data_IF_916793306280
#
_entry.id   IF_916793306280
#
_cell.length_a   1.000
_cell.length_b   1.000
_cell.length_c   1.000
_cell.angle_alpha   90.00
_cell.angle_beta   90.00
_cell.angle_gamma   90.00
#
_symmetry.space_group_name_H-M   'P 1'
#
loop_
_entity.id
_entity.type
_entity.pdbx_description
1 polymer ?
#
# COMPACT_ATOMS: atom_id res chain seq x y z
N UNK A 1 12.41 -12.14 -51.56
CA UNK A 1 12.68 -12.50 -49.90
C UNK A 1 11.48 -12.38 -49.11
N UNK A 2 10.65 -12.92 -49.17
CA UNK A 2 8.95 -12.67 -48.01
C UNK A 2 9.89 -13.28 -46.72
N UNK A 3 10.17 -12.27 -45.74
CA UNK A 3 10.67 -13.14 -43.77
C UNK A 3 8.83 -13.33 -43.77
N UNK A 4 8.29 -14.67 -43.32
CA UNK A 4 7.42 -14.97 -42.33
C UNK A 4 7.49 -14.59 -40.98
N UNK A 5 6.52 -13.85 -40.45
CA UNK A 5 6.39 -13.31 -39.28
C UNK A 5 5.73 -14.13 -38.81
N UNK A 6 6.55 -15.08 -37.81
CA UNK A 6 6.00 -16.15 -37.08
C UNK A 6 5.45 -15.07 -35.72
N UNK A 7 4.33 -15.03 -35.53
CA UNK A 7 3.24 -14.56 -34.32
C UNK A 7 3.36 -16.03 -33.12
N UNK A 8 4.08 -15.50 -32.45
CA UNK A 8 4.09 -16.49 -31.15
C UNK A 8 2.93 -15.80 -30.32
N UNK A 9 2.03 -16.70 -30.58
CA UNK A 9 0.75 -16.48 -28.96
C UNK A 9 1.47 -16.81 -28.02
N UNK A 10 1.27 -16.27 -26.79
CA UNK A 10 1.32 -16.35 -25.28
C UNK A 10 0.73 -17.99 -24.75
N UNK A 11 2.17 -18.92 -24.37
CA UNK A 11 1.30 -20.10 -23.86
C UNK A 11 -0.10 -20.18 -23.27
N UNK A 12 -1.18 -20.49 -23.47
CA UNK A 12 -2.21 -21.03 -22.98
C UNK A 12 -2.04 -22.17 -21.46
N UNK A 13 -2.44 -21.91 -20.40
CA UNK A 13 -2.24 -22.91 -19.29
C UNK A 13 -2.92 -23.81 -19.59
N UNK A 14 -2.57 -25.33 -19.08
CA UNK A 14 -3.16 -26.81 -19.50
C UNK A 14 -4.53 -26.50 -18.59
N UNK A 15 -5.55 -26.35 -19.26
CA UNK A 15 -7.45 -26.89 -17.92
C UNK A 15 -7.05 -28.16 -18.09
N UNK A 16 -6.59 -28.97 -16.85
CA UNK A 16 -7.10 -30.97 -16.92
C UNK A 16 -8.76 -30.97 -17.26
N UNK A 17 -9.73 -31.21 -17.50
CA UNK A 17 -10.62 -31.94 -17.12
C UNK A 17 -11.27 -32.25 -16.35
N UNK A 18 -12.17 -31.56 -15.17
CA UNK A 18 -12.23 -31.81 -13.89
C UNK A 18 -13.69 -30.97 -13.23
N UNK A 19 -14.57 -31.26 -12.68
CA UNK A 19 -15.52 -30.88 -12.32
C UNK A 19 -15.32 -29.87 -11.31
N UNK A 20 -15.16 -28.48 -10.88
CA UNK A 20 -14.60 -28.14 -10.16
C UNK A 20 -16.46 -27.20 -9.57
N UNK A 21 -17.02 -27.59 -8.55
CA UNK A 21 -18.24 -27.08 -7.50
C UNK A 21 -18.03 -26.17 -7.09
N UNK A 22 -17.07 -25.41 -7.49
CA UNK A 22 -16.68 -23.97 -6.79
C UNK A 22 -16.04 -23.04 -7.73
N UNK A 23 -16.13 -23.48 -9.06
CA UNK A 23 -15.75 -22.21 -10.07
C UNK A 23 -16.55 -21.18 -10.42
N UNK A 24 -17.89 -20.82 -10.23
CA UNK A 24 -18.31 -20.09 -9.98
C UNK A 24 -18.28 -18.89 -9.00
N UNK A 25 -17.69 -19.30 -8.09
CA UNK A 25 -16.93 -18.30 -6.87
C UNK A 25 -16.16 -17.19 -7.73
N UNK A 26 -15.15 -17.70 -8.92
CA UNK A 26 -14.56 -16.65 -9.54
C UNK A 26 -14.48 -15.52 -10.25
N UNK A 27 -16.16 -15.36 -10.35
CA UNK A 27 -16.80 -13.94 -10.73
C UNK A 27 -16.93 -13.18 -9.92
N UNK A 28 -15.70 -12.36 -9.32
CA UNK A 28 -15.88 -12.13 -8.43
C UNK A 28 -17.07 -10.77 -7.69
N UNK A 29 -17.36 -10.06 -9.11
CA UNK A 29 -17.71 -9.22 -8.92
C UNK A 29 -19.88 -9.03 -9.00
N UNK A 30 -20.10 -10.87 -9.42
CA UNK A 30 -21.29 -11.57 -9.65
C UNK A 30 -22.19 -11.26 -8.34
N UNK A 31 -23.50 -11.06 -8.17
CA UNK A 31 -24.57 -10.63 -7.16
C UNK A 31 -24.07 -11.78 -6.25
N UNK A 32 -24.44 -13.12 -7.09
CA UNK A 32 -24.42 -14.42 -6.05
C UNK A 32 -22.91 -14.65 -5.56
N UNK A 33 -21.93 -13.95 -6.05
CA UNK A 33 -20.72 -14.20 -4.96
C UNK A 33 -20.29 -13.61 -4.17
N UNK A 34 -20.87 -11.76 -4.31
CA UNK A 34 -21.16 -10.64 -2.87
C UNK A 34 -21.79 -11.36 -1.95
N UNK A 35 -23.44 -11.75 -2.56
CA UNK A 35 -23.93 -12.19 -1.36
C UNK A 35 -23.60 -13.34 -0.49
N UNK A 36 -22.93 -14.55 -1.08
CA UNK A 36 -22.53 -15.37 -0.51
C UNK A 36 -21.06 -14.97 0.60
N UNK A 37 -20.28 -13.96 0.00
CA UNK A 37 -19.36 -13.42 0.95
C UNK A 37 -19.66 -12.96 1.99
N UNK A 38 -20.85 -11.90 2.04
CA UNK A 38 -21.81 -11.16 3.03
C UNK A 38 -22.18 -12.49 3.79
N UNK A 39 -23.10 -13.10 3.95
CA UNK A 39 -23.38 -14.34 4.51
C UNK A 39 -22.22 -14.90 4.96
N UNK A 40 -21.20 -15.30 4.41
CA UNK A 40 -20.28 -15.91 5.50
C UNK A 40 -19.14 -14.73 6.49
N UNK A 41 -18.92 -13.26 5.67
CA UNK A 41 -19.05 -12.08 6.99
C UNK A 41 -19.79 -12.40 8.18
N UNK A 42 -21.25 -12.36 8.12
CA UNK A 42 -22.19 -12.64 9.04
C UNK A 42 -22.01 -13.94 9.60
N UNK A 43 -21.71 -15.22 9.12
CA UNK A 43 -21.40 -16.11 9.96
C UNK A 43 -20.11 -15.85 10.65
N UNK A 44 -19.21 -15.24 10.28
CA UNK A 44 -17.67 -15.44 10.72
C UNK A 44 -18.28 -14.29 12.31
N UNK A 45 -18.63 -12.97 12.11
CA UNK A 45 -19.24 -11.77 13.19
C UNK A 45 -19.54 -12.43 14.27
N UNK A 46 -20.83 -13.34 14.00
CA UNK A 46 -21.41 -14.25 15.26
C UNK A 46 -20.99 -15.50 15.76
N UNK A 47 -19.48 -15.95 14.95
CA UNK A 47 -18.56 -16.82 15.51
C UNK A 47 -17.44 -16.24 16.40
N UNK A 48 -17.43 -14.75 16.47
CA UNK A 48 -16.11 -14.21 16.71
C UNK A 48 -16.89 -13.41 17.83
N UNK A 49 -18.72 -12.60 17.86
CA UNK A 49 -18.75 -12.55 18.94
C UNK A 49 -18.77 -12.16 20.05
N UNK A 50 -18.31 -13.16 21.13
CA UNK A 50 -18.26 -13.57 21.95
C UNK A 50 -16.83 -13.66 22.89
N UNK A 51 -16.00 -12.95 21.60
CA UNK A 51 -13.94 -12.75 21.11
C UNK A 51 -14.37 -11.11 21.26
N UNK A 52 -14.90 -10.03 21.30
CA UNK A 52 -14.91 -9.08 20.91
C UNK A 52 -14.06 -7.58 22.01
N UNK A 53 -13.79 -8.61 23.24
CA UNK A 53 -13.76 -8.13 24.24
C UNK A 53 -11.77 -7.92 24.29
N UNK A 54 -11.66 -9.33 24.09
CA UNK A 54 -10.33 -9.76 23.69
C UNK A 54 -9.47 -8.71 22.75
N UNK A 55 -10.14 -8.83 21.53
CA UNK A 55 -10.31 -8.21 20.11
C UNK A 55 -9.68 -6.96 20.14
N UNK A 56 -10.87 -6.18 21.44
CA UNK A 56 -10.36 -4.82 21.25
C UNK A 56 -9.37 -4.48 22.47
N UNK A 57 -8.83 -5.13 23.67
CA UNK A 57 -8.12 -5.01 24.19
C UNK A 57 -6.43 -5.89 23.12
N UNK A 58 -6.57 -6.61 22.31
CA UNK A 58 -5.53 -6.70 21.68
C UNK A 58 -4.96 -5.31 20.69
N UNK A 59 -6.56 -5.21 20.05
CA UNK A 59 -6.37 -3.83 19.15
C UNK A 59 -5.17 -2.87 20.17
N UNK A 60 -5.88 -2.31 21.10
CA UNK A 60 -4.94 -0.90 21.82
C UNK A 60 -3.53 -1.37 22.57
N UNK A 61 -3.42 -2.88 22.56
CA UNK A 61 -2.19 -3.18 23.34
C UNK A 61 -1.36 -3.01 21.86
N UNK A 62 -1.48 -3.47 20.40
CA UNK A 62 -1.00 -3.31 19.13
C UNK A 62 -0.52 -1.78 19.05
N UNK A 63 -1.65 -1.09 18.96
CA UNK A 63 -2.15 0.69 18.91
C UNK A 63 -1.06 1.30 19.39
N UNK A 64 -1.09 0.97 21.07
CA UNK A 64 0.15 1.86 21.92
C UNK A 64 1.37 1.07 21.65
N UNK A 65 1.92 0.14 20.71
CA UNK A 65 2.75 -0.08 20.85
C UNK A 65 3.57 0.29 19.19
N UNK A 66 2.46 1.33 18.59
CA UNK A 66 3.03 1.76 17.10
C UNK A 66 3.44 3.16 17.49
N UNK A 67 4.35 3.78 17.29
CA UNK A 67 4.81 4.92 17.12
C UNK A 67 4.51 5.58 16.32
N UNK A 68 3.20 6.08 16.07
CA UNK A 68 2.23 6.89 15.38
C UNK A 68 2.75 7.91 14.72
N UNK A 69 3.82 9.00 15.96
CA UNK A 69 4.32 9.97 15.02
C UNK A 69 5.63 9.71 14.67
N UNK A 70 6.03 9.58 13.52
CA UNK A 70 7.45 8.54 13.40
C UNK A 70 7.82 9.43 12.56
N UNK A 71 9.50 9.78 12.21
CA UNK A 71 10.19 10.21 11.34
C UNK A 71 11.06 9.22 10.56
N UNK A 72 11.38 8.45 9.60
CA UNK A 72 11.79 7.48 9.42
C UNK A 72 13.60 8.34 9.27
N UNK A 73 14.30 7.56 9.02
CA UNK A 73 15.77 7.74 8.64
C UNK A 73 15.85 8.54 7.53
N UNK A 74 16.68 9.49 7.08
CA UNK A 74 16.64 10.50 6.13
C UNK A 74 18.03 10.03 5.30
N UNK A 75 17.09 9.48 4.32
CA UNK A 75 18.55 9.25 2.57
C UNK A 75 19.14 10.51 2.52
N UNK A 76 20.21 10.30 2.41
CA UNK A 76 20.91 11.33 1.53
C UNK A 76 21.01 10.90 0.18
N UNK A 77 20.48 11.71 -0.87
CA UNK A 77 20.67 11.83 -2.42
C UNK A 77 21.02 13.50 -3.44
N UNK A 78 21.85 13.69 -4.00
CA UNK A 78 21.97 15.05 -4.16
C UNK A 78 22.17 15.87 -3.40
N UNK A 79 21.26 16.76 -3.58
CA UNK A 79 21.21 18.28 -2.87
C UNK A 79 20.30 17.93 -1.51
N UNK A 80 19.75 16.77 -1.50
CA UNK A 80 18.53 16.67 -0.77
C UNK A 80 18.49 15.60 0.16
N UNK A 81 17.92 15.39 1.45
CA UNK A 81 17.72 14.45 2.40
C UNK A 81 16.61 14.42 2.15
N UNK A 82 16.00 12.78 1.97
CA UNK A 82 14.65 11.97 1.64
C UNK A 82 14.17 11.21 2.35
N UNK A 83 12.80 11.24 3.21
CA UNK A 83 12.35 10.75 4.26
C UNK A 83 10.73 10.79 4.24
N UNK A 84 10.25 9.76 5.61
CA UNK A 84 8.51 9.98 4.94
C UNK A 84 8.45 9.99 7.28
N UNK A 85 7.56 10.84 7.25
CA UNK A 85 6.31 11.29 8.29
C UNK A 85 5.35 10.51 8.65
N UNK A 86 4.94 10.06 9.39
CA UNK A 86 3.58 9.58 10.20
C UNK A 86 3.31 10.68 11.27
N UNK A 87 1.94 10.66 11.10
CA UNK A 87 1.37 11.79 12.52
C UNK A 87 0.66 10.94 13.07
N UNK A 88 0.00 11.02 14.20
CA UNK A 88 -1.22 10.60 15.17
C UNK A 88 -2.47 10.56 14.18
N UNK A 89 -3.05 9.70 13.94
CA UNK A 89 -4.19 9.15 12.79
C UNK A 89 -3.75 8.97 11.58
N UNK A 90 -2.64 8.79 10.90
CA UNK A 90 -2.24 8.44 9.48
C UNK A 90 -2.30 7.38 9.63
N UNK A 91 -2.69 7.11 8.47
CA UNK A 91 -3.09 6.09 7.99
C UNK A 91 -1.77 5.41 7.31
N UNK A 92 -1.22 6.37 6.33
CA UNK A 92 -0.47 6.33 5.48
C UNK A 92 0.74 7.20 5.82
N UNK A 93 2.28 6.63 5.25
CA UNK A 93 3.25 7.74 5.57
C UNK A 93 3.61 8.96 4.61
N UNK A 94 3.19 9.81 4.89
CA UNK A 94 3.84 11.24 3.87
C UNK A 94 5.47 11.06 3.51
N UNK A 95 5.88 11.43 2.08
CA UNK A 95 6.60 11.25 1.43
C UNK A 95 7.23 13.05 2.07
N UNK A 96 8.29 13.16 1.89
CA UNK A 96 9.40 14.14 2.10
C UNK A 96 10.31 14.58 1.80
N UNK A 97 10.82 15.77 1.60
CA UNK A 97 12.30 15.78 1.37
C UNK A 97 12.54 17.63 2.11
N UNK A 98 13.93 17.51 2.02
CA UNK A 98 14.54 18.68 2.59
C UNK A 98 15.73 19.32 1.84
N UNK A 99 16.63 20.12 1.74
CA UNK A 99 18.03 20.48 1.72
C UNK A 99 18.99 19.60 2.37
N UNK A 100 20.33 19.21 1.94
CA UNK A 100 21.03 18.39 2.47
C UNK A 100 22.25 19.98 3.15
N UNK A 101 21.82 19.53 4.61
CA UNK A 101 22.98 20.19 5.18
C UNK A 101 24.37 20.25 4.78
N UNK A 102 25.42 21.24 4.91
CA UNK A 102 26.13 22.06 4.48
C UNK A 102 27.58 21.31 4.88
N UNK A 103 27.18 20.28 6.28
CA UNK A 103 27.98 19.87 7.11
C UNK A 103 28.08 18.33 6.81
N UNK A 104 27.33 17.97 5.83
CA UNK A 104 26.95 16.38 5.43
C UNK A 104 26.52 15.25 6.31
N UNK A 105 25.67 16.36 7.56
CA UNK A 105 25.02 15.69 8.35
C UNK A 105 23.42 14.79 7.64
N UNK A 106 22.82 14.40 8.26
CA UNK A 106 21.48 13.61 7.80
C UNK A 106 20.49 14.49 8.94
N UNK A 107 20.89 15.64 9.13
CA UNK A 107 20.16 16.52 10.16
C UNK A 107 18.50 16.96 9.29
N UNK A 108 17.65 16.10 9.32
CA UNK A 108 16.53 17.31 8.74
C UNK A 108 16.25 18.71 9.50
N UNK A 109 16.56 19.91 8.09
CA UNK A 109 15.86 21.29 8.44
C UNK A 109 14.43 21.17 8.17
N UNK A 110 13.57 21.53 9.03
CA UNK A 110 12.22 21.63 8.94
C UNK A 110 11.97 22.72 8.08
N UNK A 111 12.74 23.79 8.14
CA UNK A 111 12.63 25.10 7.34
C UNK A 111 12.75 24.85 5.39
N UNK A 112 13.15 24.20 5.51
CA UNK A 112 13.30 23.53 4.07
C UNK A 112 12.79 22.30 3.24
N UNK A 113 11.89 21.42 4.60
CA UNK A 113 10.94 20.77 4.11
C UNK A 113 9.91 20.65 2.81
N UNK A 114 9.78 20.33 2.15
CA UNK A 114 8.80 20.07 0.92
C UNK A 114 8.11 18.31 1.00
N UNK A 115 6.90 18.71 0.90
CA UNK A 115 6.29 17.28 0.58
C UNK A 115 5.68 17.10 -0.28
N UNK A 116 6.13 15.87 -1.24
CA UNK A 116 6.04 14.82 -1.93
C UNK A 116 4.94 14.60 -2.21
N UNK A 117 4.36 13.74 -1.68
CA UNK A 117 3.43 12.81 -1.88
C UNK A 117 2.68 12.56 -0.78
N UNK A 118 1.30 13.05 -0.45
CA UNK A 118 0.50 12.59 0.17
C UNK A 118 -0.56 11.72 0.23
N UNK A 119 -0.25 10.29 0.56
CA UNK A 119 -1.14 9.04 0.94
C UNK A 119 -2.14 9.34 1.23
N UNK A 120 -2.79 9.47 1.89
CA UNK A 120 -3.87 9.95 2.94
C UNK A 120 -4.93 10.88 2.57
N UNK A 121 -4.33 11.81 1.26
CA UNK A 121 -5.15 13.01 0.66
C UNK A 121 -5.63 12.38 -0.47
N UNK A 122 -4.52 11.13 -1.00
CA UNK A 122 -5.36 10.26 -1.95
C UNK A 122 -6.16 9.47 -1.34
N UNK A 123 -6.00 8.74 -0.88
CA UNK A 123 -6.89 7.67 -0.25
C UNK A 123 -8.60 8.35 0.12
N UNK A 124 -8.55 9.52 0.67
CA UNK A 124 -9.80 9.90 0.87
C UNK A 124 -10.47 8.78 1.49
N UNK A 125 -9.98 8.57 2.85
CA UNK A 125 -10.81 7.46 3.53
C UNK A 125 -11.16 6.44 2.50
N UNK A 126 -10.51 5.99 1.65
CA UNK A 126 -10.52 4.51 0.72
C UNK A 126 -8.78 3.81 1.22
N UNK A 127 -9.58 2.85 0.43
CA UNK A 127 -8.01 2.03 0.20
C UNK A 127 -7.42 2.70 -0.75
N UNK A 128 -5.77 3.40 -0.04
CA UNK A 128 -5.05 3.47 -1.04
C UNK A 128 -3.53 2.70 -0.75
N UNK A 129 -2.75 2.52 -2.34
CA UNK A 129 -1.39 1.55 -1.90
C UNK A 129 -0.67 2.36 -3.65
N UNK A 130 0.64 2.79 -2.53
CA UNK A 130 1.84 3.19 -3.54
C UNK A 130 2.61 1.81 -4.12
N UNK A 131 2.67 1.87 -5.41
CA UNK A 131 3.55 0.83 -5.55
C UNK A 131 5.05 1.03 -5.83
N UNK A 132 5.76 1.27 -7.12
CA UNK A 132 6.65 1.89 -7.30
C UNK A 132 6.59 3.32 -6.91
N UNK A 133 7.70 4.02 -5.91
CA UNK A 133 7.86 5.45 -5.77
C UNK A 133 9.71 5.71 -6.13
N UNK A 134 9.76 6.35 -7.55
CA UNK A 134 10.62 6.83 -8.33
C UNK A 134 11.24 8.81 -8.16
N UNK A 135 12.08 9.05 -8.11
CA UNK A 135 12.92 10.45 -8.10
C UNK A 135 13.90 10.35 -9.08
N UNK A 136 13.12 11.06 -9.55
CA UNK A 136 13.97 11.70 -11.08
C UNK A 136 15.30 11.96 -10.98
N UNK A 137 16.85 11.43 -11.56
CA UNK A 137 18.10 11.90 -11.31
C UNK A 137 18.11 13.90 -11.13
N UNK A 138 17.26 14.01 -11.68
CA UNK A 138 17.49 15.62 -11.61
C UNK A 138 16.62 16.34 -10.22
N UNK A 139 16.02 15.44 -9.60
CA UNK A 139 15.43 15.91 -8.33
C UNK A 139 13.99 16.70 -8.72
N UNK A 140 13.69 17.06 -10.38
CA UNK A 140 12.48 17.28 -10.67
C UNK A 140 10.93 16.88 -10.85
N UNK A 141 10.86 15.48 -10.99
CA UNK A 141 10.17 14.20 -11.12
C UNK A 141 10.10 13.49 -10.36
N UNK A 142 8.79 13.22 -9.96
CA UNK A 142 8.57 11.60 -9.54
C UNK A 142 7.03 11.36 -10.21
N UNK A 143 7.54 9.77 -9.67
CA UNK A 143 6.88 9.40 -10.88
C UNK A 143 6.33 7.47 -10.19
#
# INVERSE_FOLDING_TARGET
>A
MPSSTHITAAPIARKAPGQDPYAWLQERDSAEVLDYLKAENAWLEAQLADQQALRETLFEEIKGRILETDLSLPSPWGPYLYYTRTTAGDEYARHYRCRRPADDSNQVDASSEELLLDPNALANGGFFSLGAFSISPDHQRLA
#
